data_IF_702725127569
#
_entry.id   IF_702725127569
#
_cell.length_a   1.000
_cell.length_b   1.000
_cell.length_c   1.000
_cell.angle_alpha   90.00
_cell.angle_beta   90.00
_cell.angle_gamma   90.00
#
_symmetry.space_group_name_H-M   'P 1'
#
loop_
_entity.id
_entity.type
_entity.pdbx_description
1 polymer ?
#
# COMPACT_ATOMS: atom_id res chain seq x y z
N UNK A 1 -12.92 18.90 15.99
CA UNK A 1 -12.80 19.36 14.84
C UNK A 1 -11.00 18.89 15.50
N UNK A 2 -10.98 19.99 16.36
CA UNK A 2 -9.49 20.21 17.42
C UNK A 2 -8.73 18.08 17.48
N UNK A 3 -9.76 18.14 17.84
CA UNK A 3 -9.56 16.35 17.91
C UNK A 3 -8.55 15.74 17.04
N UNK A 4 -9.86 15.30 15.79
CA UNK A 4 -9.31 15.02 14.65
C UNK A 4 -7.81 15.43 13.88
N UNK A 5 -7.92 16.85 13.91
CA UNK A 5 -6.18 17.80 13.85
C UNK A 5 -5.25 16.93 14.39
N UNK A 6 -5.40 17.10 16.22
CA UNK A 6 -3.89 16.54 16.55
C UNK A 6 -3.74 15.11 16.25
N UNK A 7 -4.82 14.48 15.84
CA UNK A 7 -4.75 12.77 15.34
C UNK A 7 -3.98 12.19 14.27
N UNK A 8 -4.35 13.78 13.28
CA UNK A 8 -3.43 13.67 11.99
C UNK A 8 -2.13 14.16 12.31
N UNK A 9 -2.05 14.88 13.17
CA UNK A 9 -0.62 15.71 13.35
C UNK A 9 0.37 13.83 13.86
N UNK A 10 -0.23 13.76 14.99
CA UNK A 10 -0.01 12.48 15.27
C UNK A 10 0.76 11.15 14.50
N UNK A 11 -0.37 11.12 13.51
CA UNK A 11 -0.12 10.06 12.50
C UNK A 11 0.98 10.09 11.76
N UNK A 12 1.46 11.45 11.50
CA UNK A 12 2.24 11.80 10.84
C UNK A 12 3.51 11.85 11.13
N UNK A 13 3.35 12.09 12.43
CA UNK A 13 4.75 12.02 13.49
C UNK A 13 4.89 10.67 13.70
N UNK A 14 3.85 9.88 13.54
CA UNK A 14 4.20 8.19 13.86
C UNK A 14 4.79 7.27 12.84
N UNK A 15 5.43 6.29 13.01
CA UNK A 15 6.29 5.08 12.46
C UNK A 15 5.00 4.31 12.36
N UNK A 16 4.62 3.63 13.49
CA UNK A 16 3.36 2.34 13.78
C UNK A 16 2.21 3.24 14.44
N UNK A 17 0.95 3.29 13.54
CA UNK A 17 -0.15 3.70 14.44
C UNK A 17 -0.59 2.55 14.71
N UNK A 18 -1.03 2.48 15.90
CA UNK A 18 -1.74 1.52 16.71
C UNK A 18 -3.71 2.25 16.70
N UNK A 19 -4.55 1.41 15.91
CA UNK A 19 -5.75 1.85 16.11
C UNK A 19 -6.52 1.17 16.82
N UNK A 20 -6.96 1.69 18.22
CA UNK A 20 -7.60 0.31 18.97
C UNK A 20 -9.28 1.36 18.63
N UNK A 21 -10.35 0.12 18.46
CA UNK A 21 -11.51 -0.17 18.48
C UNK A 21 -12.37 -0.86 19.84
N UNK A 22 -13.34 -0.26 20.02
CA UNK A 22 -14.21 -0.91 21.21
C UNK A 22 -15.01 -2.54 20.03
N UNK A 23 -14.67 -3.38 20.64
CA UNK A 23 -14.73 -4.40 20.19
C UNK A 23 -16.50 -4.83 20.47
N UNK A 24 -17.28 -4.24 21.22
CA UNK A 24 -18.27 -4.39 22.16
C UNK A 24 -19.03 -3.79 20.79
N UNK A 25 -18.85 -2.91 20.19
CA UNK A 25 -19.37 -1.92 19.15
C UNK A 25 -18.58 -2.02 17.68
N UNK A 26 -19.49 -1.74 16.72
CA UNK A 26 -19.25 -1.85 15.46
C UNK A 26 -18.42 -0.66 14.97
N UNK A 27 -17.40 -1.16 14.04
CA UNK A 27 -16.57 -0.27 13.69
C UNK A 27 -17.07 1.05 12.62
N UNK A 28 -16.59 1.96 13.36
CA UNK A 28 -17.45 3.22 12.44
C UNK A 28 -16.76 3.81 11.55
N UNK A 29 -17.60 4.46 10.50
CA UNK A 29 -16.64 4.73 9.43
C UNK A 29 -15.39 6.12 9.46
N UNK A 30 -15.59 6.94 10.54
CA UNK A 30 -14.28 7.23 11.53
C UNK A 30 -13.11 6.71 11.75
N UNK A 31 -13.42 5.49 12.25
CA UNK A 31 -12.18 5.06 11.86
C UNK A 31 -11.38 4.48 10.68
N UNK A 32 -12.55 4.03 10.14
CA UNK A 32 -12.00 3.32 8.82
C UNK A 32 -11.49 5.06 7.98
N UNK A 33 -12.10 6.06 8.17
CA UNK A 33 -11.18 7.04 7.30
C UNK A 33 -9.71 7.45 8.19
N UNK A 34 -9.67 7.37 9.57
CA UNK A 34 -8.08 7.51 10.60
C UNK A 34 -7.46 6.57 10.07
N UNK A 35 -7.63 5.37 9.88
CA UNK A 35 -6.81 4.39 9.06
C UNK A 35 -6.40 4.40 8.31
N UNK A 36 -6.93 4.85 6.83
CA UNK A 36 -6.90 5.24 5.71
C UNK A 36 -5.84 6.39 5.52
N UNK A 37 -6.02 7.37 6.40
CA UNK A 37 -5.59 8.10 6.44
C UNK A 37 -3.56 7.88 6.95
N UNK A 38 -3.69 6.47 8.29
CA UNK A 38 -2.65 6.62 8.81
C UNK A 38 -1.60 5.52 7.69
N UNK A 39 -2.22 4.88 6.87
CA UNK A 39 -2.16 4.09 5.73
C UNK A 39 -1.45 4.72 4.55
N UNK A 40 -2.18 6.30 4.30
CA UNK A 40 -1.67 7.04 2.90
C UNK A 40 -0.38 7.86 3.67
N UNK A 41 -0.19 7.97 5.19
CA UNK A 41 0.90 8.07 5.36
C UNK A 41 2.16 7.59 5.72
N UNK A 42 1.87 6.10 5.16
CA UNK A 42 3.19 5.64 5.35
C UNK A 42 3.27 4.44 6.43
N UNK A 43 2.42 4.83 7.29
CA UNK A 43 2.83 4.31 8.71
C UNK A 43 1.99 2.58 8.75
N UNK A 44 3.36 1.74 9.51
CA UNK A 44 2.89 0.21 9.98
C UNK A 44 1.65 0.47 11.06
N UNK A 45 0.16 0.04 10.51
CA UNK A 45 -0.99 -0.09 10.88
C UNK A 45 -1.33 -1.11 11.23
N UNK A 46 -1.77 -1.29 12.69
CA UNK A 46 -2.14 -2.10 13.44
C UNK A 46 -3.45 -2.16 14.09
N UNK A 47 -4.61 -3.06 14.25
CA UNK A 47 -5.58 -3.08 14.31
C UNK A 47 -5.93 -3.67 15.67
N UNK A 48 -6.38 -2.95 17.29
CA UNK A 48 -6.60 -3.80 18.22
C UNK A 48 -7.84 -3.53 18.55
N UNK A 49 -8.60 -4.58 18.43
CA UNK A 49 -9.86 -4.90 18.74
C UNK A 49 -9.80 -5.15 20.78
N UNK A 50 -10.30 -3.55 21.40
CA UNK A 50 -10.24 -3.99 22.99
C UNK A 50 -11.42 -4.13 23.56
N UNK A 51 -11.78 -4.49 24.96
CA UNK A 51 -12.52 -5.23 25.24
C UNK A 51 -12.85 -6.88 25.14
N UNK A 52 -11.75 -7.44 24.74
CA UNK A 52 -12.09 -9.07 24.30
C UNK A 52 -12.29 -9.64 25.20
N UNK A 53 -12.33 -9.14 26.32
CA UNK A 53 -12.60 -10.21 27.64
C UNK A 53 -14.37 -10.08 27.82
N UNK A 54 -15.33 -8.79 27.26
CA UNK A 54 -16.49 -9.49 27.05
C UNK A 54 -16.85 -9.94 26.01
N UNK A 55 -16.41 -10.93 25.23
CA UNK A 55 -16.85 -11.61 23.87
C UNK A 55 -16.12 -12.97 24.13
N UNK A 56 -17.41 -13.92 23.54
CA UNK A 56 -16.86 -15.20 22.83
C UNK A 56 -16.35 -15.34 21.96
N UNK A 57 -15.44 -16.42 22.01
CA UNK A 57 -14.98 -16.78 20.82
C UNK A 57 -15.75 -16.79 19.45
N UNK A 58 -17.14 -17.04 19.37
CA UNK A 58 -17.84 -16.82 18.06
C UNK A 58 -18.08 -15.52 18.21
N UNK A 59 -18.26 -14.53 18.85
CA UNK A 59 -18.29 -13.02 18.86
C UNK A 59 -17.30 -12.35 18.85
N UNK A 60 -15.89 -12.89 18.69
CA UNK A 60 -14.35 -12.99 18.28
C UNK A 60 -14.71 -12.57 16.94
N UNK A 61 -15.13 -13.70 16.26
CA UNK A 61 -15.14 -13.79 14.72
C UNK A 61 -15.33 -13.54 13.96
N UNK A 62 -17.44 -13.29 14.27
CA UNK A 62 -17.89 -12.22 14.26
C UNK A 62 -17.28 -10.74 14.19
N UNK A 63 -17.07 -10.73 14.93
CA UNK A 63 -16.05 -8.81 15.17
C UNK A 63 -15.12 -8.71 13.99
N UNK A 64 -14.46 -9.85 13.85
CA UNK A 64 -13.07 -10.11 12.51
C UNK A 64 -13.66 -10.03 11.56
N UNK A 65 -14.73 -10.76 10.87
CA UNK A 65 -15.25 -10.95 9.83
C UNK A 65 -16.33 -9.27 9.34
N UNK A 66 -16.70 -8.92 10.41
CA UNK A 66 -17.32 -7.26 9.99
C UNK A 66 -16.03 -6.41 9.73
N UNK A 67 -15.12 -6.04 10.39
CA UNK A 67 -14.07 -5.52 10.10
C UNK A 67 -13.42 -6.14 8.44
N UNK A 68 -12.94 -6.92 8.74
CA UNK A 68 -12.09 -7.88 7.59
C UNK A 68 -13.26 -7.62 6.00
N UNK A 69 -14.46 -7.43 6.66
CA UNK A 69 -15.41 -6.94 5.60
C UNK A 69 -15.64 -5.54 4.89
N UNK A 70 -15.29 -4.55 6.36
CA UNK A 70 -15.10 -3.19 6.31
C UNK A 70 -13.58 -2.45 5.63
N UNK A 71 -12.67 -3.78 5.84
CA UNK A 71 -11.68 -3.11 5.37
C UNK A 71 -10.96 -3.96 4.18
N UNK A 72 -11.99 -4.27 3.10
CA UNK A 72 -11.25 -4.66 1.97
C UNK A 72 -10.27 -4.11 1.39
N UNK A 73 -10.24 -3.07 1.15
CA UNK A 73 -8.72 -2.13 0.82
C UNK A 73 -7.48 -2.55 1.36
N UNK A 74 -7.57 -2.61 2.67
CA UNK A 74 -6.53 -2.95 3.61
C UNK A 74 -6.47 -4.32 4.77
N UNK A 75 -6.92 -5.19 3.32
CA UNK A 75 -6.58 -7.00 4.29
C UNK A 75 -5.59 -7.54 4.47
N UNK A 76 -4.61 -6.79 4.30
CA UNK A 76 -3.22 -6.83 5.01
C UNK A 76 -3.04 -6.37 6.49
N UNK A 77 -3.91 -5.81 7.31
CA UNK A 77 -3.91 -5.20 8.47
C UNK A 77 -4.49 -6.34 9.13
N UNK A 78 -3.85 -6.95 10.45
CA UNK A 78 -4.04 -7.79 11.29
C UNK A 78 -5.03 -7.42 12.16
N UNK A 79 -5.84 -7.82 12.84
CA UNK A 79 -6.75 -7.61 14.08
C UNK A 79 -6.36 -8.45 15.24
N UNK A 80 -6.05 -7.83 16.40
CA UNK A 80 -5.23 -8.19 17.87
C UNK A 80 -6.57 -8.05 18.30
N UNK A 81 -7.02 -8.78 19.18
CA UNK A 81 -8.07 -9.01 20.52
C UNK A 81 -6.94 -8.68 21.90
N UNK A 82 -7.70 -7.21 22.41
CA UNK A 82 -6.90 -7.23 23.81
C UNK A 82 -7.98 -7.33 24.73
N UNK A 83 -7.24 -7.17 25.74
CA UNK A 83 -8.39 -6.38 27.30
C UNK A 83 -7.34 -5.27 27.99
N UNK A 84 -7.47 -3.91 27.68
CA UNK A 84 -6.78 -3.37 28.73
C UNK A 84 -6.54 -3.12 29.74
N UNK A 85 -8.16 -3.76 30.22
CA UNK A 85 -8.49 -3.88 31.82
C UNK A 85 -8.03 -4.96 32.44
N UNK A 86 -7.90 -6.21 31.83
CA UNK A 86 -7.01 -7.20 32.33
C UNK A 86 -5.98 -7.30 32.13
N UNK A 87 -4.79 -6.12 31.31
CA UNK A 87 -3.65 -6.34 30.66
C UNK A 87 -3.30 -7.68 30.04
N UNK A 88 -4.44 -8.09 28.87
CA UNK A 88 -4.37 -9.44 28.25
C UNK A 88 -3.98 -8.90 26.57
N UNK A 89 -2.92 -9.33 25.59
CA UNK A 89 -2.27 -8.88 25.09
C UNK A 89 -2.14 -7.99 24.66
N UNK A 90 -1.53 -7.07 25.43
CA UNK A 90 -0.65 -5.83 25.59
C UNK A 90 0.45 -5.87 24.85
N UNK A 91 1.28 -6.91 25.38
CA UNK A 91 2.55 -7.25 25.36
C UNK A 91 2.99 -7.56 24.30
N UNK A 92 2.15 -9.03 23.79
CA UNK A 92 2.30 -9.85 22.20
C UNK A 92 2.14 -8.48 21.07
N UNK A 93 0.86 -7.43 21.47
CA UNK A 93 0.18 -6.30 20.23
C UNK A 93 1.70 -5.55 20.16
N UNK A 94 2.09 -5.31 20.78
CA UNK A 94 3.46 -4.41 20.96
C UNK A 94 4.57 -4.97 19.91
N UNK A 95 5.13 -5.95 20.66
CA UNK A 95 5.96 -6.78 20.22
C UNK A 95 6.24 -7.03 18.44
N UNK A 96 4.59 -7.72 17.98
CA UNK A 96 4.28 -7.80 16.72
C UNK A 96 4.12 -6.46 15.94
N UNK A 97 3.74 -5.07 16.23
CA UNK A 97 3.46 -3.93 15.58
C UNK A 97 5.21 -3.55 15.56
N UNK A 98 5.92 -3.61 16.52
CA UNK A 98 7.43 -3.61 16.03
C UNK A 98 7.80 -4.43 15.44
N UNK A 99 8.22 -5.75 15.07
CA UNK A 99 8.42 -6.84 13.99
C UNK A 99 7.91 -6.44 12.80
N UNK A 100 6.73 -6.37 12.56
CA UNK A 100 6.02 -5.58 11.47
C UNK A 100 6.75 -4.53 10.58
N UNK A 101 6.92 -3.47 11.78
CA UNK A 101 7.41 -2.07 10.99
C UNK A 101 8.77 -2.65 11.04
N UNK A 102 9.71 -3.54 12.04
CA UNK A 102 11.24 -3.74 10.99
C UNK A 102 11.05 -4.46 9.81
N UNK A 103 10.13 -5.14 9.30
CA UNK A 103 9.85 -6.11 8.27
C UNK A 103 9.56 -5.36 7.13
N UNK A 104 8.56 -4.02 7.12
CA UNK A 104 8.02 -3.41 6.63
C UNK A 104 9.37 -2.29 5.48
N UNK A 105 10.55 -2.06 6.74
CA UNK A 105 11.75 -0.96 6.95
C UNK A 105 13.08 -1.72 6.13
N UNK A 106 12.81 -3.55 5.96
CA UNK A 106 13.78 -4.09 4.95
C UNK A 106 14.51 -3.25 3.79
N UNK A 107 15.76 -3.05 3.13
CA UNK A 107 15.52 -2.82 2.06
C UNK A 107 15.74 -3.48 0.98
N UNK A 108 14.84 -3.28 -0.18
CA UNK A 108 14.37 -3.96 -1.24
C UNK A 108 15.58 -3.54 -1.96
N UNK A 109 16.05 -4.74 -2.37
CA UNK A 109 17.34 -4.43 -3.97
C UNK A 109 16.25 -4.53 -4.93
N UNK A 110 17.08 -3.39 -6.37
CA UNK A 110 16.12 -2.87 -7.60
C UNK A 110 16.44 -4.16 -8.43
N UNK A 111 17.19 -5.06 -7.82
CA UNK A 111 16.89 -6.86 -8.37
C UNK A 111 15.67 -7.83 -8.06
N UNK A 112 15.63 -7.59 -7.30
CA UNK A 112 13.71 -7.96 -6.93
C UNK A 112 12.63 -6.66 -7.01
N UNK A 113 12.91 -5.91 -7.17
CA UNK A 113 11.99 -4.84 -7.94
C UNK A 113 11.19 -5.25 -9.01
N UNK A 114 12.54 -5.34 -9.90
CA UNK A 114 12.46 -5.60 -11.24
C UNK A 114 11.79 -7.21 -12.25
N UNK A 115 12.16 -8.13 -10.40
CA UNK A 115 11.85 -9.81 -10.97
C UNK A 115 9.88 -9.36 -10.71
N UNK A 116 9.75 -8.64 -9.72
CA UNK A 116 8.18 -8.60 -9.43
C UNK A 116 7.05 -8.08 -10.44
N UNK A 117 8.04 -6.63 -10.92
CA UNK A 117 7.58 -6.30 -12.13
C UNK A 117 7.31 -6.80 -13.07
N UNK A 118 8.28 -7.99 -13.74
CA UNK A 118 8.19 -8.96 -14.89
C UNK A 118 7.12 -9.74 -14.57
N UNK A 119 7.06 -10.48 -12.62
CA UNK A 119 5.98 -11.41 -12.92
C UNK A 119 4.75 -10.62 -12.88
N UNK A 120 4.56 -9.61 -12.76
CA UNK A 120 3.39 -8.80 -12.67
C UNK A 120 3.12 -8.44 -14.34
N UNK A 121 4.03 -7.86 -14.93
CA UNK A 121 3.66 -7.83 -16.42
C UNK A 121 3.25 -9.35 -17.24
N UNK A 122 3.84 -10.52 -16.54
CA UNK A 122 3.12 -11.90 -17.16
C UNK A 122 1.67 -12.18 -16.88
N UNK A 123 1.62 -11.63 -15.44
CA UNK A 123 0.19 -11.89 -15.14
C UNK A 123 -1.21 -11.21 -15.74
N UNK A 124 -0.53 -10.24 -15.43
CA UNK A 124 -1.67 -8.81 -16.13
C UNK A 124 -1.04 -8.04 -17.18
N UNK A 125 -0.58 -8.31 -18.48
CA UNK A 125 0.06 -7.24 -19.37
C UNK A 125 -0.77 -5.83 -19.26
N UNK A 126 -0.26 -4.85 -19.63
CA UNK A 126 -1.27 -3.38 -19.45
C UNK A 126 -1.75 -3.30 -20.64
N UNK A 127 -3.08 -2.66 -20.85
CA UNK A 127 -4.22 -2.96 -21.92
C UNK A 127 -3.39 -1.88 -23.02
N UNK A 128 -4.16 -1.94 -24.41
CA UNK A 128 -3.66 -1.09 -25.08
C UNK A 128 -4.10 0.21 -24.59
N UNK A 129 -3.72 1.39 -25.06
CA UNK A 129 -4.32 2.52 -25.67
C UNK A 129 -4.31 3.22 -26.61
N UNK A 130 -4.86 3.23 -27.25
CA UNK A 130 -4.82 3.49 -28.72
C UNK A 130 -4.19 2.68 -29.58
N UNK A 131 -3.23 3.44 -30.73
CA UNK A 131 -2.28 2.14 -30.85
C UNK A 131 -0.86 1.72 -30.04
N UNK A 132 -0.60 2.05 -29.02
CA UNK A 132 0.22 1.93 -28.50
C UNK A 132 0.11 1.24 -27.12
N UNK A 133 0.73 0.28 -27.00
CA UNK A 133 0.75 -0.44 -25.82
C UNK A 133 1.56 0.09 -24.63
N UNK A 134 1.52 0.56 -23.61
CA UNK A 134 2.46 0.57 -22.28
C UNK A 134 3.64 -0.10 -22.01
N UNK A 135 4.58 0.29 -22.07
CA UNK A 135 5.74 -0.34 -21.77
C UNK A 135 6.54 -0.26 -20.43
N UNK A 136 6.21 -1.02 -19.51
CA UNK A 136 7.03 -0.80 -18.44
C UNK A 136 8.31 -1.31 -18.38
N UNK A 137 9.07 -0.74 -18.15
CA UNK A 137 11.33 -1.08 -18.29
C UNK A 137 11.79 -1.78 -17.01
N UNK A 138 11.66 -1.05 -16.14
CA UNK A 138 12.07 -1.52 -14.66
C UNK A 138 11.65 -0.09 -13.50
N UNK A 139 11.83 -0.92 -12.72
CA UNK A 139 11.26 -0.27 -11.56
C UNK A 139 12.41 -0.04 -10.03
N UNK A 140 12.77 1.08 -9.42
CA UNK A 140 13.35 0.75 -8.54
C UNK A 140 12.21 1.67 -7.28
N UNK A 141 13.50 1.84 -5.81
CA UNK A 141 12.28 2.00 -4.85
C UNK A 141 12.88 3.52 -5.18
N UNK A 142 11.81 4.24 -4.67
CA UNK A 142 12.00 6.13 -4.72
C UNK A 142 11.44 6.85 -3.68
N UNK A 143 11.46 6.04 -2.57
CA UNK A 143 11.08 6.64 -0.93
C UNK A 143 11.03 5.35 0.12
N UNK A 144 11.11 5.30 1.35
CA UNK A 144 10.55 4.05 2.56
C UNK A 144 9.34 4.77 3.18
N UNK A 145 8.81 6.11 3.69
CA UNK A 145 8.19 5.94 4.28
C UNK A 145 7.28 7.39 3.65
N UNK A 146 6.12 6.83 3.13
CA UNK A 146 5.19 5.69 2.37
C UNK A 146 6.34 4.85 1.46
N UNK A 147 6.32 4.07 1.37
CA UNK A 147 7.57 2.55 0.13
C UNK A 147 6.40 3.51 -0.75
N UNK A 148 7.66 3.84 -1.88
CA UNK A 148 6.94 4.33 -3.08
C UNK A 148 8.41 3.64 -4.00
N UNK A 149 7.71 3.01 -5.20
CA UNK A 149 7.83 2.21 -6.40
C UNK A 149 7.70 3.35 -7.23
N UNK A 150 8.74 3.51 -8.03
CA UNK A 150 9.18 4.09 -9.10
C UNK A 150 9.61 3.29 -10.37
N UNK A 151 8.39 3.35 -11.43
CA UNK A 151 8.00 2.36 -12.85
C UNK A 151 8.58 3.29 -13.81
N UNK A 152 9.48 3.10 -14.32
CA UNK A 152 10.13 3.83 -16.10
C UNK A 152 9.46 2.87 -16.77
N UNK A 153 9.13 3.82 -17.82
CA UNK A 153 8.45 2.93 -19.23
C UNK A 153 8.15 4.23 -20.25
N UNK A 154 7.57 3.65 -21.44
CA UNK A 154 7.24 4.21 -22.66
C UNK A 154 5.24 4.51 -22.39
N UNK A 155 4.99 5.71 -22.50
CA UNK A 155 3.59 5.84 -22.73
C UNK A 155 2.64 5.63 -21.20
N UNK A 156 3.35 5.52 -20.11
CA UNK A 156 2.66 5.45 -18.48
C UNK A 156 1.37 6.16 -18.56
N UNK A 157 1.58 7.33 -19.00
CA UNK A 157 0.83 8.33 -18.92
C UNK A 157 -0.81 8.38 -19.43
N UNK A 158 -0.52 6.56 -19.86
CA UNK A 158 -1.92 6.33 -20.93
C UNK A 158 -2.27 5.54 -19.55
N UNK A 159 -1.84 4.60 -18.59
CA UNK A 159 -1.86 3.80 -17.55
C UNK A 159 -3.15 4.24 -17.24
N UNK A 160 -4.82 3.51 -16.67
CA UNK A 160 -4.96 3.83 -16.17
C UNK A 160 -5.24 3.20 -14.46
N UNK A 161 -5.94 3.92 -13.24
CA UNK A 161 -5.57 4.06 -11.81
C UNK A 161 -5.86 2.48 -11.44
N UNK A 162 -6.55 1.56 -12.36
CA UNK A 162 -6.71 -0.02 -12.15
C UNK A 162 -5.52 -0.28 -12.17
N UNK A 163 -5.11 -0.36 -13.12
CA UNK A 163 -4.09 -0.90 -13.67
C UNK A 163 -2.63 -0.40 -12.14
N UNK A 164 -1.92 0.70 -12.32
CA UNK A 164 -1.63 1.41 -11.02
C UNK A 164 -1.98 0.29 -9.44
N UNK A 165 -3.15 0.35 -9.18
CA UNK A 165 -4.22 -0.37 -7.71
C UNK A 165 -2.68 -1.30 -7.83
N UNK A 166 -2.92 -2.70 -9.24
CA UNK A 166 -2.65 -4.05 -9.73
C UNK A 166 -1.70 -3.84 -8.97
N UNK A 167 -0.67 -3.48 -9.49
CA UNK A 167 1.12 -3.27 -9.47
C UNK A 167 1.19 -2.61 -7.98
N UNK A 168 0.53 -1.70 -7.68
CA UNK A 168 0.79 -1.34 -5.69
C UNK A 168 0.29 -2.86 -4.70
N UNK A 169 -0.63 -3.43 -4.86
CA UNK A 169 -0.96 -4.53 -4.81
C UNK A 169 -0.19 -5.67 -4.83
N UNK A 170 0.07 -6.07 -5.94
CA UNK A 170 0.88 -7.06 -6.23
C UNK A 170 2.45 -6.70 -6.03
N UNK A 171 3.12 -5.63 -5.83
CA UNK A 171 4.64 -5.34 -5.03
C UNK A 171 4.12 -5.63 -3.75
N UNK A 172 3.27 -4.55 -2.95
CA UNK A 172 2.89 -5.31 -1.43
C UNK A 172 2.39 -6.82 -1.41
N UNK A 173 2.34 -7.65 -1.86
CA UNK A 173 2.18 -9.17 -1.77
C UNK A 173 3.46 -10.21 -2.07
N UNK A 174 3.57 -9.23 -3.32
CA UNK A 174 5.17 -10.24 -3.47
C UNK A 174 6.39 -9.98 -2.56
N UNK A 175 6.27 -8.81 -1.94
CA UNK A 175 7.34 -7.93 -0.45
C UNK A 175 7.06 -8.17 0.68
N UNK A 176 5.49 -9.57 0.82
CA UNK A 176 5.22 -9.64 2.40
C UNK A 176 5.00 -8.55 2.91
N UNK A 177 4.96 -7.25 2.54
CA UNK A 177 4.26 -6.46 3.41
C UNK A 177 3.24 -5.86 3.83
N UNK A 178 2.93 -5.20 5.19
CA UNK A 178 1.27 -4.92 5.94
C UNK A 178 1.89 -3.67 5.86
N UNK A 179 2.19 -2.68 4.76
CA UNK A 179 1.34 -1.05 4.51
C UNK A 179 1.58 -0.95 3.48
N UNK A 180 0.87 0.29 3.02
CA UNK A 180 0.43 0.57 1.60
C UNK A 180 1.97 1.38 0.89
N UNK A 181 1.60 0.65 -0.31
CA UNK A 181 2.93 0.49 -1.50
C UNK A 181 2.27 1.54 -2.26
N UNK A 182 3.31 2.56 -2.74
CA UNK A 182 2.85 3.40 -3.53
C UNK A 182 3.28 3.35 -5.20
N UNK A 183 2.66 3.03 -6.39
CA UNK A 183 3.79 2.72 -7.68
C UNK A 183 3.59 4.44 -8.00
N UNK A 184 4.69 4.98 -8.76
CA UNK A 184 4.68 6.34 -9.49
C UNK A 184 5.44 5.52 -10.93
N UNK A 185 4.81 6.62 -11.64
CA UNK A 185 5.24 6.43 -13.28
C UNK A 185 5.67 7.19 -13.42
N UNK A 186 6.61 7.00 -14.34
CA UNK A 186 7.96 7.95 -15.09
C UNK A 186 7.92 7.63 -16.21
N UNK A 187 7.51 8.04 -17.71
CA UNK A 187 7.81 8.49 -18.94
C UNK A 187 9.45 8.67 -18.78
N UNK A 188 10.24 7.66 -19.56
CA UNK A 188 11.57 7.81 -19.96
C UNK A 188 11.26 8.93 -21.73
N UNK A 189 11.78 9.82 -21.54
CA UNK A 189 12.25 11.31 -22.28
C UNK A 189 12.59 10.37 -23.42
N UNK A 190 11.54 10.50 -24.49
CA UNK A 190 12.64 9.75 -25.72
C UNK A 190 13.57 11.01 -26.08
N UNK A 191 14.68 10.70 -25.85
CA UNK A 191 16.06 11.36 -27.09
C UNK A 191 15.56 11.88 -27.92
N UNK A 192 14.82 11.42 -29.10
CA UNK A 192 14.58 11.60 -30.69
C UNK A 192 13.08 12.73 -30.37
N UNK A 193 12.77 13.65 -29.22
CA UNK A 193 11.68 13.78 -29.95
C UNK A 193 11.43 15.12 -30.15
N UNK A 194 12.91 15.47 -30.57
CA UNK A 194 13.18 17.17 -31.27
C UNK A 194 13.69 16.56 -32.33
N UNK A 195 14.23 15.68 -33.03
CA UNK A 195 14.55 15.40 -33.74
C UNK A 195 13.71 15.02 -35.17
N UNK A 196 13.28 16.21 -36.03
CA UNK A 196 12.38 16.13 -37.61
C UNK A 196 13.63 15.31 -38.46
N UNK A 197 12.64 13.78 -38.77
CA UNK A 197 13.32 13.37 -39.51
C UNK A 197 13.27 14.15 -40.65
N UNK A 198 14.20 14.18 -41.23
CA UNK A 198 15.34 14.55 -42.22
C UNK A 198 15.18 13.35 -43.15
N UNK A 199 14.23 14.35 -44.17
CA UNK A 199 14.04 13.18 -45.82
C UNK A 199 15.26 12.25 -46.05
N UNK A 200 15.96 11.43 -46.22
CA UNK A 200 16.98 11.23 -46.74
C UNK A 200 17.43 11.26 -48.36
N UNK A 201 17.85 11.71 -49.01
CA UNK A 201 17.73 11.90 -50.78
C UNK A 201 17.06 10.62 -51.15
N UNK A 202 17.19 9.88 -51.22
CA UNK A 202 16.03 8.58 -51.73
C UNK A 202 14.62 8.94 -51.08
N UNK A 203 14.19 9.26 -49.82
CA UNK A 203 12.74 9.96 -50.30
C UNK A 203 12.18 11.54 -50.60
N UNK A 204 13.69 12.05 -51.07
CA UNK A 204 13.34 12.74 -52.07
C UNK A 204 13.11 12.97 -53.22
N UNK A 205 13.27 12.04 -53.68
CA UNK A 205 13.02 11.55 -55.31
C UNK A 205 11.75 10.46 -55.34
#
# INVERSE_FOLDING_TARGET
>A
EFSISQSLESIKLSRITILLIDSSESIVDQDIHLLGLALASGNTVVLAANKADLLTAKEKDLVKSQVERKLRFADYIDIHFISAQENKGLIRLIKQSVERHERNNKEISTNKLNAILSDALVQQPPSMSGRFRPKLRYAHAGGKNPLRIVVHGNNLSSLQNTYKRYLENFFRKELDLSTSVFVQFLDSENPYKNNKNTLTDRQKK
#
